data_IF_621235037300
#
_entry.id   IF_621235037300
#
_cell.length_a   1.000
_cell.length_b   1.000
_cell.length_c   1.000
_cell.angle_alpha   90.00
_cell.angle_beta   90.00
_cell.angle_gamma   90.00
#
_symmetry.space_group_name_H-M   'P 1'
#
loop_
_entity.id
_entity.type
_entity.pdbx_description
1 polymer ?
#
# COMPACT_ATOMS: atom_id res chain seq x y z
N UNK A 1 -11.93 15.84 -12.16
CA UNK A 1 -11.14 14.41 -12.03
C UNK A 1 -10.08 14.95 -11.27
N UNK A 2 -9.57 14.46 -10.19
CA UNK A 2 -8.14 14.38 -9.28
C UNK A 2 -7.29 13.46 -9.56
N UNK A 3 -6.06 12.90 -9.72
CA UNK A 3 -5.28 11.93 -9.57
C UNK A 3 -4.94 11.75 -7.83
N UNK A 4 -5.29 10.72 -8.08
CA UNK A 4 -5.30 9.56 -6.70
C UNK A 4 -4.15 9.16 -6.50
N UNK A 5 -3.58 8.21 -7.38
CA UNK A 5 -2.32 7.22 -7.34
C UNK A 5 -1.83 6.69 -8.72
N UNK A 6 -0.80 6.07 -8.81
CA UNK A 6 0.09 5.50 -9.66
C UNK A 6 -0.09 4.24 -9.14
N UNK A 7 -1.04 2.75 -10.69
CA UNK A 7 -1.24 1.48 -9.96
C UNK A 7 -0.97 0.83 -10.68
N UNK A 8 -0.16 -0.30 -10.24
CA UNK A 8 0.65 -1.43 -11.67
C UNK A 8 -0.14 -2.71 -11.01
N UNK A 9 -0.57 -3.21 -12.30
CA UNK A 9 -1.31 -4.40 -12.51
C UNK A 9 -0.17 -5.16 -13.18
N UNK A 10 -0.14 -6.84 -13.09
CA UNK A 10 0.39 -7.63 -13.81
C UNK A 10 -0.60 -7.91 -14.96
N UNK A 11 0.02 -8.33 -16.37
CA UNK A 11 0.03 -8.10 -17.62
C UNK A 11 0.80 -9.29 -17.83
N UNK A 12 0.62 -9.80 -18.85
CA UNK A 12 1.26 -11.57 -18.80
C UNK A 12 2.89 -11.08 -19.48
N UNK A 13 3.93 -11.48 -18.71
CA UNK A 13 5.44 -11.45 -18.85
C UNK A 13 5.63 -9.96 -18.49
N UNK A 14 4.81 -9.03 -17.87
CA UNK A 14 5.14 -7.54 -17.21
C UNK A 14 4.19 -7.26 -16.26
N UNK A 15 4.37 -5.88 -16.24
CA UNK A 15 3.30 -4.91 -15.58
C UNK A 15 2.34 -3.62 -16.59
N UNK A 16 1.56 -3.17 -16.50
CA UNK A 16 0.81 -1.94 -16.66
C UNK A 16 0.50 -1.29 -15.53
N UNK A 17 1.02 0.08 -16.04
CA UNK A 17 1.19 1.33 -15.50
C UNK A 17 -0.62 2.20 -15.40
N UNK A 18 -0.86 2.72 -14.80
CA UNK A 18 -2.44 3.54 -14.57
C UNK A 18 -2.17 4.58 -13.66
N UNK A 19 -2.85 5.85 -14.18
CA UNK A 19 -2.98 6.72 -13.47
C UNK A 19 -4.29 6.25 -12.79
N UNK A 20 -4.91 6.19 -11.33
CA UNK A 20 -6.11 6.03 -10.46
C UNK A 20 -6.46 7.39 -9.95
N UNK A 21 -7.49 7.69 -11.27
CA UNK A 21 -8.30 8.86 -11.40
C UNK A 21 -9.45 8.92 -10.22
N UNK A 22 -9.88 10.05 -9.63
CA UNK A 22 -11.12 10.35 -8.84
C UNK A 22 -12.12 11.75 -9.32
N UNK A 23 -12.81 10.99 -9.60
CA UNK A 23 -14.27 12.12 -10.27
C UNK A 23 -15.69 11.61 -8.98
N UNK A 24 -16.70 11.49 -10.11
CA UNK A 24 -17.99 10.81 -9.21
C UNK A 24 -17.38 9.13 -8.44
N UNK A 25 -16.39 8.38 -9.24
CA UNK A 25 -15.78 7.50 -9.30
C UNK A 25 -14.62 7.38 -9.08
N UNK A 26 -14.10 5.82 -9.16
CA UNK A 26 -12.47 5.37 -9.83
C UNK A 26 -12.39 5.49 -10.97
N UNK A 27 -11.85 5.66 -11.64
CA UNK A 27 -11.50 5.98 -13.23
C UNK A 27 -10.42 5.65 -13.50
N UNK A 28 -9.74 4.92 -14.32
CA UNK A 28 -8.42 4.33 -14.71
C UNK A 28 -7.97 5.14 -15.94
N UNK A 29 -6.33 5.72 -16.60
CA UNK A 29 -6.02 6.01 -17.15
C UNK A 29 -4.58 5.20 -17.22
N UNK A 30 -4.48 4.35 -18.39
CA UNK A 30 -3.64 3.51 -18.80
C UNK A 30 -2.29 4.46 -19.07
N UNK A 31 -1.05 4.38 -18.70
CA UNK A 31 0.71 4.74 -18.98
C UNK A 31 0.97 3.71 -19.43
N UNK A 32 1.30 3.87 -21.37
CA UNK A 32 2.19 3.57 -21.72
C UNK A 32 3.69 3.93 -21.98
N UNK A 33 4.95 3.13 -22.26
CA UNK A 33 5.97 4.20 -22.92
C UNK A 33 5.19 5.09 -24.12
N UNK A 34 5.96 6.31 -24.18
CA UNK A 34 5.67 7.36 -25.06
C UNK A 34 4.29 7.56 -24.83
N UNK A 35 3.12 7.85 -24.39
CA UNK A 35 2.37 8.19 -23.77
C UNK A 35 2.39 9.50 -23.74
N UNK A 36 1.74 10.52 -24.00
CA UNK A 36 1.61 12.31 -23.48
C UNK A 36 0.30 12.37 -22.40
N UNK A 37 0.45 12.97 -21.55
CA UNK A 37 -0.50 13.73 -20.82
C UNK A 37 -0.26 14.63 -20.22
N UNK A 38 -1.22 15.57 -19.93
CA UNK A 38 -1.26 16.94 -19.45
C UNK A 38 -1.92 16.89 -17.98
N UNK A 39 -1.62 17.71 -17.24
CA UNK A 39 -2.26 17.99 -15.58
C UNK A 39 -1.58 19.09 -15.22
N UNK A 40 -2.87 19.91 -13.99
CA UNK A 40 -2.80 21.19 -13.57
C UNK A 40 -2.20 20.66 -12.14
N UNK A 41 -0.96 21.04 -11.71
CA UNK A 41 -0.69 20.94 -10.45
C UNK A 41 -1.91 21.82 -9.64
N UNK A 42 -2.97 21.26 -8.38
CA UNK A 42 -3.41 22.07 -7.94
C UNK A 42 -2.76 22.62 -6.44
N UNK A 43 -2.74 23.96 -5.86
CA UNK A 43 -2.20 24.06 -4.91
C UNK A 43 -3.24 22.86 -3.70
N UNK A 44 -2.16 23.27 -2.10
CA UNK A 44 -3.28 22.37 -1.32
C UNK A 44 -3.04 20.48 -1.59
N UNK A 45 -3.73 19.68 -0.58
CA UNK A 45 -3.26 18.66 -0.31
C UNK A 45 -4.77 17.71 -0.60
N UNK A 46 -5.59 16.80 -0.91
CA UNK A 46 -6.75 16.32 -0.94
C UNK A 46 -6.81 15.39 -0.74
N UNK A 47 -7.60 14.55 0.56
CA UNK A 47 -7.94 13.64 0.93
C UNK A 47 -8.15 12.11 -0.18
N UNK A 48 -7.40 11.57 -0.61
CA UNK A 48 -7.64 10.01 -1.41
C UNK A 48 -8.17 9.01 -0.50
N UNK A 49 -9.24 9.40 0.10
CA UNK A 49 -10.46 7.93 0.24
C UNK A 49 -9.66 7.33 1.37
N UNK A 50 -10.59 6.39 2.00
CA UNK A 50 -10.34 5.07 2.60
C UNK A 50 -10.72 3.56 2.33
N UNK A 51 -10.03 2.92 2.82
CA UNK A 51 -9.80 0.98 2.55
C UNK A 51 -11.37 0.94 4.13
N UNK A 52 -12.47 0.73 3.41
CA UNK A 52 -13.56 0.21 3.85
C UNK A 52 -13.99 -1.62 3.83
N UNK A 53 -14.23 -2.40 4.53
CA UNK A 53 -14.80 -3.91 4.20
C UNK A 53 -15.98 -3.84 3.30
N UNK A 54 -15.38 -4.95 2.36
CA UNK A 54 -15.88 -4.92 0.60
C UNK A 54 -17.54 -5.74 1.40
N UNK A 55 -18.15 -5.25 0.73
CA UNK A 55 -19.78 -5.80 1.49
C UNK A 55 -19.83 -7.19 0.82
N UNK A 56 -18.87 -7.55 -0.08
CA UNK A 56 -19.22 -9.64 -1.18
C UNK A 56 -17.63 -9.75 -0.16
N UNK A 57 -18.49 -10.75 0.88
CA UNK A 57 -17.25 -12.30 1.19
C UNK A 57 -16.83 -13.06 0.45
N UNK A 58 -16.65 -12.39 -0.91
CA UNK A 58 -15.83 -13.91 -1.59
C UNK A 58 -14.69 -14.54 -0.79
N UNK A 59 -14.71 -15.55 -0.98
CA UNK A 59 -13.46 -16.32 -0.39
C UNK A 59 -12.15 -16.33 -0.71
N UNK A 60 -11.28 -14.79 -0.96
CA UNK A 60 -10.24 -14.60 -0.92
C UNK A 60 -9.71 -14.04 -0.10
N UNK A 61 -8.25 -14.17 0.24
CA UNK A 61 -7.71 -13.31 1.68
C UNK A 61 -7.85 -11.54 1.07
N UNK A 62 -7.68 -11.17 0.58
CA UNK A 62 -7.30 -9.89 -0.05
C UNK A 62 -8.60 -9.50 -1.09
N UNK A 63 -9.55 -10.09 -0.72
CA UNK A 63 -11.15 -9.47 -0.95
C UNK A 63 -11.78 -8.83 -0.09
N UNK A 64 -11.75 -8.38 0.52
CA UNK A 64 -12.03 -8.04 2.25
C UNK A 64 -12.19 -6.84 2.56
N UNK A 65 -11.35 -5.84 1.28
CA UNK A 65 -11.22 -4.68 1.45
C UNK A 65 -11.73 -4.32 0.07
N UNK A 66 -12.18 -3.04 0.19
CA UNK A 66 -12.58 -1.73 -0.96
C UNK A 66 -11.58 -0.51 -0.91
N UNK A 67 -11.38 0.30 -1.96
CA UNK A 67 -10.98 1.35 -2.14
C UNK A 67 -12.28 1.96 -2.00
N UNK A 68 -12.75 3.34 -1.32
CA UNK A 68 -13.50 3.85 -1.37
C UNK A 68 -13.21 5.60 -1.49
N UNK A 69 -13.45 6.34 -2.02
CA UNK A 69 -12.98 8.08 -2.80
C UNK A 69 -13.83 8.57 -1.02
N UNK A 70 -13.34 9.64 -0.89
CA UNK A 70 -13.93 11.30 0.25
C UNK A 70 -14.60 11.28 0.03
N UNK A 71 -15.86 10.73 0.59
CA UNK A 71 -17.16 11.89 0.19
C UNK A 71 -17.28 13.41 0.48
N UNK A 72 -16.34 13.83 1.50
CA UNK A 72 -16.47 15.34 1.45
C UNK A 72 -14.93 16.15 0.14
N UNK A 73 -14.66 15.29 -0.44
CA UNK A 73 -13.11 15.47 -1.20
C UNK A 73 -12.35 16.49 -0.63
N UNK A 74 -12.76 16.29 0.49
CA UNK A 74 -11.59 17.34 1.97
C UNK A 74 -10.30 17.56 1.38
N UNK A 75 -10.21 18.81 1.52
CA UNK A 75 -8.40 19.26 1.91
C UNK A 75 -7.95 18.87 3.24
N UNK A 76 -6.71 18.46 2.92
CA UNK A 76 -5.96 17.95 4.58
C UNK A 76 -4.38 18.63 4.56
N UNK A 77 -4.26 19.05 5.99
CA UNK A 77 -2.99 20.13 6.17
C UNK A 77 -1.59 19.19 6.33
N UNK A 78 -1.97 17.85 6.62
CA UNK A 78 -0.84 16.47 6.79
C UNK A 78 -1.61 15.08 6.45
N UNK A 79 -0.65 14.19 5.99
CA UNK A 79 -0.92 13.34 5.46
C UNK A 79 -1.26 12.83 3.77
N UNK A 80 -2.35 12.15 3.98
CA UNK A 80 -2.93 11.86 2.71
C UNK A 80 -4.49 11.61 3.15
N UNK A 81 -4.97 11.81 4.29
CA UNK A 81 -6.14 11.17 5.04
C UNK A 81 -6.78 12.37 5.66
N UNK A 82 -8.51 13.02 5.41
CA UNK A 82 -8.79 13.66 6.62
C UNK A 82 -9.38 13.16 7.72
N UNK A 83 -9.78 13.71 8.81
CA UNK A 83 -10.04 12.85 10.04
C UNK A 83 -11.63 11.53 10.01
N UNK A 84 -12.12 12.36 9.03
CA UNK A 84 -13.47 10.77 8.82
C UNK A 84 -12.74 9.93 7.87
N UNK A 85 -12.32 9.59 6.88
CA UNK A 85 -11.53 8.90 6.22
C UNK A 85 -10.50 8.41 6.83
N UNK A 86 -9.89 8.54 7.86
CA UNK A 86 -8.52 8.17 8.89
C UNK A 86 -8.73 7.34 9.57
N UNK A 87 -10.35 7.60 10.30
CA UNK A 87 -11.09 6.98 11.22
C UNK A 87 -11.73 5.79 10.46
N UNK A 88 -12.35 5.76 9.58
CA UNK A 88 -13.27 4.74 8.93
C UNK A 88 -11.93 3.78 8.10
N UNK A 89 -10.65 3.97 7.97
CA UNK A 89 -9.77 3.21 7.27
C UNK A 89 -9.95 1.94 7.68
N UNK A 90 -10.03 0.66 7.34
CA UNK A 90 -9.68 -0.48 8.28
C UNK A 90 -8.45 -0.84 7.73
N UNK A 91 -7.42 -0.71 6.94
CA UNK A 91 -6.41 -1.16 7.30
C UNK A 91 -5.78 -0.43 8.41
N UNK A 92 -5.80 1.47 8.52
CA UNK A 92 -5.12 1.54 9.94
C UNK A 92 -4.53 0.67 10.86
N UNK A 93 -5.41 -0.07 11.46
CA UNK A 93 -4.89 -1.45 12.45
C UNK A 93 -3.81 -2.24 11.91
N UNK A 94 -4.45 -2.74 10.82
CA UNK A 94 -3.44 -3.64 10.26
C UNK A 94 -1.69 -2.91 10.02
N UNK A 95 -1.53 -1.55 10.09
CA UNK A 95 -0.50 -0.70 9.72
C UNK A 95 0.24 -0.32 11.05
N UNK A 96 -0.63 -0.28 12.36
CA UNK A 96 -0.13 0.24 13.54
C UNK A 96 0.26 -1.30 14.21
N UNK A 97 0.17 -2.37 13.91
CA UNK A 97 0.93 -3.98 14.22
C UNK A 97 2.27 -3.91 14.13
N UNK A 98 2.81 -3.88 14.70
CA UNK A 98 4.28 -4.19 14.60
C UNK A 98 4.84 -5.45 15.23
N UNK A 99 3.93 -6.55 15.14
CA UNK A 99 4.18 -7.63 15.52
C UNK A 99 3.99 -8.63 16.82
N UNK A 100 4.29 -7.45 17.94
CA UNK A 100 4.14 -7.64 19.55
C UNK A 100 2.68 -6.61 19.88
N UNK A 101 2.41 -5.39 19.29
CA UNK A 101 1.56 -4.91 20.04
C UNK A 101 0.30 -4.70 18.23
N UNK A 102 -0.69 -5.48 18.87
CA UNK A 102 -1.52 -5.53 17.61
C UNK A 102 -3.01 -4.98 18.02
N UNK A 103 -3.64 -4.09 17.59
CA UNK A 103 -5.15 -3.44 18.41
C UNK A 103 -6.37 -3.68 17.22
N UNK A 104 -6.39 -4.39 16.19
CA UNK A 104 -7.35 -4.78 15.55
C UNK A 104 -8.59 -5.14 15.92
N UNK A 105 -9.84 -4.46 15.49
CA UNK A 105 -10.87 -4.89 15.93
C UNK A 105 -10.73 -6.86 15.74
N UNK A 106 -12.15 -7.29 15.94
CA UNK A 106 -11.77 -9.18 15.88
C UNK A 106 -12.49 -8.97 14.24
N UNK A 107 -13.42 -7.97 13.88
CA UNK A 107 -13.58 -8.09 12.24
C UNK A 107 -12.45 -8.09 11.67
N UNK A 108 -11.22 -7.40 11.87
CA UNK A 108 -10.18 -7.35 10.77
C UNK A 108 -9.32 -7.68 11.23
N UNK A 109 -8.55 -8.31 12.61
CA UNK A 109 -7.89 -8.49 13.13
C UNK A 109 -7.29 -10.17 12.15
N UNK A 110 -8.49 -10.97 12.07
CA UNK A 110 -8.05 -12.13 11.43
C UNK A 110 -7.94 -12.28 9.75
N UNK A 111 -8.23 -11.11 9.27
CA UNK A 111 -7.58 -10.13 8.06
C UNK A 111 -6.13 -10.04 8.03
N UNK A 112 -5.56 -9.28 8.85
CA UNK A 112 -4.65 -8.86 8.97
C UNK A 112 -3.42 -10.04 9.40
N UNK A 113 -3.90 -10.67 9.72
CA UNK A 113 -2.78 -11.81 10.51
C UNK A 113 -2.99 -13.13 9.85
N UNK A 114 -3.97 -13.60 9.08
CA UNK A 114 -4.11 -14.63 8.74
C UNK A 114 -3.51 -14.88 7.10
N UNK A 115 -3.43 -16.24 6.38
CA UNK A 115 -2.52 -15.98 5.14
C UNK A 115 -1.07 -16.17 5.47
N UNK A 116 -0.42 -16.35 4.01
CA UNK A 116 0.73 -16.38 3.96
C UNK A 116 1.38 -14.98 3.55
N UNK A 117 2.23 -14.72 4.54
CA UNK A 117 2.97 -13.42 4.32
C UNK A 117 4.43 -13.98 3.84
N UNK A 118 5.12 -12.71 3.58
CA UNK A 118 6.60 -12.81 3.48
C UNK A 118 7.26 -11.80 4.04
N UNK A 119 8.37 -11.24 4.60
CA UNK A 119 9.08 -10.39 5.01
C UNK A 119 10.43 -10.37 3.51
N UNK A 120 10.33 -8.99 3.13
CA UNK A 120 11.69 -9.21 1.77
C UNK A 120 12.23 -7.87 2.73
N UNK A 121 13.40 -8.18 1.79
CA UNK A 121 14.53 -7.00 1.31
C UNK A 121 14.74 -6.55 0.09
N UNK A 122 14.91 -5.44 -0.14
CA UNK A 122 14.63 -4.82 -1.40
C UNK A 122 15.40 -3.41 -1.33
N UNK A 123 16.27 -3.97 -1.99
CA UNK A 123 17.50 -2.72 -2.52
C UNK A 123 16.71 -1.19 -3.26
N UNK A 124 17.39 -0.45 -3.37
CA UNK A 124 16.91 1.47 -4.13
C UNK A 124 18.79 1.58 -4.54
N UNK A 125 18.69 2.45 -5.33
CA UNK A 125 19.64 3.57 -5.41
C UNK A 125 20.45 4.05 -4.57
N UNK A 126 21.75 4.39 -4.48
CA UNK A 126 22.54 4.53 -3.47
C UNK A 126 22.80 3.21 -2.41
N UNK A 127 22.61 2.27 -2.91
CA UNK A 127 22.82 0.74 -1.95
C UNK A 127 21.78 0.95 -0.81
N UNK A 128 20.84 1.71 -0.70
CA UNK A 128 19.86 1.92 0.45
C UNK A 128 18.70 0.55 0.75
N UNK A 129 18.93 -0.19 1.58
CA UNK A 129 17.77 -1.81 1.97
C UNK A 129 17.18 -1.15 2.86
N UNK A 130 15.80 -1.58 2.38
CA UNK A 130 14.39 -1.81 2.88
C UNK A 130 14.04 -3.33 3.40
N UNK A 131 13.79 -3.24 4.66
CA UNK A 131 13.10 -4.15 4.87
C UNK A 131 11.14 -3.94 4.81
N UNK A 132 10.86 -4.62 4.50
CA UNK A 132 9.04 -4.97 4.14
C UNK A 132 8.40 -5.92 4.30
N UNK A 133 6.99 -5.87 4.65
CA UNK A 133 5.72 -7.26 4.53
C UNK A 133 4.96 -7.01 3.56
N UNK A 134 4.58 -8.10 3.22
CA UNK A 134 3.51 -8.16 2.39
C UNK A 134 2.88 -9.55 1.96
N UNK A 135 1.78 -9.35 1.93
CA UNK A 135 1.02 -10.90 1.76
C UNK A 135 1.87 -11.51 0.15
N UNK A 136 1.85 -12.62 0.35
CA UNK A 136 2.43 -13.48 -0.68
C UNK A 136 1.55 -13.18 -2.50
N UNK A 137 0.59 -12.91 -2.47
CA UNK A 137 0.30 -12.93 -3.95
C UNK A 137 0.40 -10.68 -4.33
N UNK A 138 0.91 -10.13 -3.32
CA UNK A 138 1.43 -8.83 -3.22
C UNK A 138 2.47 -8.64 -3.20
N UNK A 139 3.81 -9.75 -3.38
CA UNK A 139 4.75 -9.37 -3.16
C UNK A 139 5.61 -8.31 -4.22
N UNK A 140 5.48 -9.29 -5.36
CA UNK A 140 5.67 -8.62 -6.62
C UNK A 140 5.92 -7.62 -7.07
N UNK A 141 4.32 -7.33 -6.86
CA UNK A 141 3.43 -5.73 -6.97
C UNK A 141 4.22 -5.07 -6.34
N UNK A 142 4.52 -4.87 -4.95
CA UNK A 142 4.37 -4.03 -4.08
C UNK A 142 6.08 -3.97 -4.42
N UNK A 143 7.14 -4.39 -5.05
CA UNK A 143 8.42 -4.29 -4.91
C UNK A 143 8.56 -3.37 -6.79
N UNK A 144 7.62 -3.57 -7.48
CA UNK A 144 7.21 -2.79 -8.35
C UNK A 144 6.71 -1.25 -8.42
N UNK A 145 5.95 -1.30 -7.61
CA UNK A 145 5.17 0.10 -7.42
C UNK A 145 5.91 0.59 -6.09
N UNK A 146 6.72 0.27 -5.40
CA UNK A 146 8.24 0.98 -4.88
C UNK A 146 9.55 1.19 -5.71
N UNK A 147 9.50 0.74 -6.90
CA UNK A 147 10.36 1.09 -7.86
C UNK A 147 11.84 0.15 -7.62
N UNK A 148 11.67 -1.13 -6.51
CA UNK A 148 12.88 -1.88 -5.87
C UNK A 148 13.82 -2.38 -7.39
N UNK A 149 15.40 -2.21 -7.34
CA UNK A 149 16.09 -2.26 -7.97
C UNK A 149 15.98 -4.09 -8.09
N UNK A 150 16.46 -4.24 -7.21
CA UNK A 150 16.46 -5.85 -6.79
C UNK A 150 15.94 -5.88 -5.14
N UNK A 151 14.46 -7.25 -5.28
CA UNK A 151 14.21 -7.22 -3.92
C UNK A 151 14.68 -8.93 -4.14
N UNK A 152 14.21 -9.64 -2.58
CA UNK A 152 14.70 -11.11 -2.28
C UNK A 152 13.31 -11.38 -1.04
N UNK A 153 12.73 -12.35 -0.66
CA UNK A 153 12.43 -12.22 -0.04
C UNK A 153 12.38 -13.71 1.07
N UNK A 154 13.07 -13.28 2.15
CA UNK A 154 13.77 -13.54 3.44
C UNK A 154 13.23 -14.37 4.58
N UNK A 155 12.00 -14.20 4.25
CA UNK A 155 10.93 -14.97 5.60
C UNK A 155 9.64 -14.98 5.42
N UNK A 156 9.30 -16.06 4.82
CA UNK A 156 8.07 -16.69 5.39
C UNK A 156 6.93 -17.13 6.46
N UNK A 157 6.18 -16.46 6.80
CA UNK A 157 5.17 -16.54 8.15
C UNK A 157 3.55 -16.25 8.42
N UNK A 158 3.00 -16.04 9.05
CA UNK A 158 1.78 -15.29 9.06
C UNK A 158 2.10 -13.70 9.38
N UNK A 159 1.22 -12.56 9.47
CA UNK A 159 0.97 -11.96 9.55
C UNK A 159 1.72 -10.88 10.43
N UNK A 160 1.74 -11.31 11.93
CA UNK A 160 2.35 -11.16 12.98
C UNK A 160 3.28 -11.54 13.26
N UNK A 161 3.98 -12.75 12.17
CA UNK A 161 5.69 -13.45 13.14
C UNK A 161 6.08 -12.34 11.47
N UNK A 162 5.93 -12.31 10.34
CA UNK A 162 6.20 -11.30 9.47
C UNK A 162 6.59 -10.07 10.10
N UNK A 163 5.57 -9.12 10.17
CA UNK A 163 6.34 -7.90 11.38
C UNK A 163 6.95 -7.73 12.30
N UNK A 164 6.69 -8.49 13.43
CA UNK A 164 8.22 -8.91 14.14
C UNK A 164 9.65 -8.94 14.13
N UNK A 165 9.76 -9.97 12.94
CA UNK A 165 10.42 -10.23 11.83
C UNK A 165 11.76 -8.72 11.43
N UNK A 166 10.54 -8.08 10.61
CA UNK A 166 10.73 -6.69 9.79
C UNK A 166 11.30 -5.76 10.98
N UNK A 167 10.72 -5.96 12.25
CA UNK A 167 11.16 -4.52 12.96
C UNK A 167 12.38 -5.30 13.98
N UNK A 168 12.56 -6.37 13.57
CA UNK A 168 14.04 -6.70 13.94
C UNK A 168 15.02 -6.73 13.51
N UNK A 169 15.00 -6.67 12.20
CA UNK A 169 15.53 -6.22 10.43
C UNK A 169 15.93 -4.60 10.73
N UNK A 170 15.17 -4.27 10.70
CA UNK A 170 15.32 -2.91 10.98
C UNK A 170 16.20 -2.10 11.87
N UNK A 171 15.98 -2.49 13.38
CA UNK A 171 16.82 -2.41 14.34
C UNK A 171 17.86 -3.10 14.49
N UNK A 172 18.14 -3.96 13.98
CA UNK A 172 19.62 -4.50 14.18
C UNK A 172 20.54 -4.61 12.87
N UNK A 173 20.02 -4.27 11.67
CA UNK A 173 20.53 -4.07 10.70
C UNK A 173 20.30 -2.96 10.01
N UNK A 174 19.48 -2.21 10.64
CA UNK A 174 19.78 -0.88 10.17
C UNK A 174 18.95 -0.37 8.75
N UNK A 175 18.12 -1.47 8.51
CA UNK A 175 17.06 -1.49 6.79
C UNK A 175 16.27 -0.36 7.05
N UNK A 176 15.98 0.18 6.18
CA UNK A 176 14.91 1.44 6.22
C UNK A 176 13.41 1.23 6.25
N UNK A 177 12.57 1.48 7.07
CA UNK A 177 10.88 1.35 6.99
C UNK A 177 10.67 1.78 6.06
N UNK A 178 10.69 2.75 5.31
CA UNK A 178 10.42 3.84 4.20
C UNK A 178 11.31 4.52 2.93
N UNK A 179 11.27 4.08 1.83
CA UNK A 179 12.26 5.01 1.14
C UNK A 179 11.92 6.17 0.80
N UNK A 180 12.36 7.29 0.54
CA UNK A 180 11.74 8.82 -0.13
C UNK A 180 12.07 8.81 -1.26
N UNK A 181 12.12 9.21 -1.67
CA UNK A 181 12.51 9.82 -3.10
C UNK A 181 12.86 11.52 -2.13
N UNK A 182 14.18 11.51 -2.39
CA UNK A 182 14.88 12.79 -2.50
C UNK A 182 13.90 13.96 -3.40
N UNK A 183 13.39 14.80 -2.45
CA UNK A 183 12.61 15.88 -3.60
C UNK A 183 13.88 16.65 -4.01
#
# INVERSE_FOLDING_TARGET
MLVSSVEWRPLKGGWVCSLLCLDEGYSRISLEPGSEFAFRVLTGRFCVGYKGLSAGGGGHLDSWREQRPCPNRAEVVRGSQCRGCSSADVMRACLRCDGTVCSAPPSVREACEAGTAYVYLASFGDGRIKAGVSRGRRVLKRWVEQGADVALRVLRGDGREVRRFEGRIQKELGALNQVRSSA
#
